data_IF_976665397271
#
_entry.id   IF_976665397271
#
_cell.length_a   1.000
_cell.length_b   1.000
_cell.length_c   1.000
_cell.angle_alpha   90.00
_cell.angle_beta   90.00
_cell.angle_gamma   90.00
#
_symmetry.space_group_name_H-M   'P 1'
#
loop_
_entity.id
_entity.type
_entity.pdbx_description
1 polymer ?
#
# COMPACT_ATOMS: atom_id res chain seq x y z
N UNK A 1 17.55 19.21 2.01
CA UNK A 1 17.24 17.74 1.77
C UNK A 1 16.01 18.10 2.00
N UNK A 2 15.25 18.26 0.76
CA UNK A 2 13.83 18.88 0.44
C UNK A 2 13.12 17.60 0.54
N UNK A 3 12.57 17.09 1.19
CA UNK A 3 11.19 16.25 1.39
C UNK A 3 10.33 16.51 1.06
N UNK A 4 9.79 16.41 -0.10
CA UNK A 4 8.31 16.90 -0.94
C UNK A 4 7.45 15.66 -0.11
N UNK A 5 6.69 16.41 0.75
CA UNK A 5 5.72 15.66 1.37
C UNK A 5 4.53 15.72 0.69
N UNK A 6 4.39 14.60 -0.43
CA UNK A 6 3.00 14.49 -0.74
C UNK A 6 2.33 14.17 0.11
N UNK A 7 1.25 14.81 0.82
CA UNK A 7 0.49 13.96 1.57
C UNK A 7 -0.96 13.51 0.69
N UNK A 8 -0.77 12.21 0.86
CA UNK A 8 -1.86 11.60 1.03
C UNK A 8 -3.26 11.71 0.99
N UNK A 9 -4.37 11.63 0.36
CA UNK A 9 -5.41 11.60 1.29
C UNK A 9 -5.51 10.46 1.72
N UNK A 10 -5.99 10.23 3.32
CA UNK A 10 -6.27 9.37 4.20
C UNK A 10 -4.81 9.16 5.09
N UNK A 11 -4.02 9.71 5.48
CA UNK A 11 -2.67 10.29 6.22
C UNK A 11 -3.39 11.12 7.39
N UNK A 12 -4.26 11.51 7.21
CA UNK A 12 -4.83 12.71 8.46
C UNK A 12 -4.82 11.66 9.52
N UNK A 13 -4.08 12.60 10.29
CA UNK A 13 -4.11 11.73 11.97
C UNK A 13 -3.34 10.64 12.34
N UNK A 14 -2.11 10.50 11.17
CA UNK A 14 -0.89 9.20 11.72
C UNK A 14 0.03 9.78 11.70
N UNK A 15 0.90 9.37 13.02
CA UNK A 15 2.34 9.53 13.07
C UNK A 15 3.05 9.77 12.14
N UNK A 16 4.58 10.69 12.03
CA UNK A 16 5.42 10.59 11.07
C UNK A 16 5.70 9.26 10.50
N UNK A 17 6.33 8.54 11.82
CA UNK A 17 6.67 7.04 11.87
C UNK A 17 5.84 6.01 11.30
N UNK A 18 4.42 6.24 11.36
CA UNK A 18 3.36 5.24 10.92
C UNK A 18 2.83 5.84 9.56
N UNK A 19 3.34 7.15 8.83
CA UNK A 19 3.12 7.82 7.40
C UNK A 19 3.87 6.80 6.72
N UNK A 20 5.04 6.88 7.55
CA UNK A 20 6.45 6.09 6.67
C UNK A 20 6.01 4.65 6.55
N UNK A 21 5.74 3.78 7.29
CA UNK A 21 5.12 2.58 7.49
C UNK A 21 4.23 1.88 6.79
N UNK A 22 3.43 2.78 6.74
CA UNK A 22 2.01 2.86 5.17
C UNK A 22 2.28 3.00 3.66
N UNK A 23 3.17 3.98 3.70
CA UNK A 23 3.76 4.04 2.33
C UNK A 23 4.93 2.91 1.76
N UNK A 24 5.32 2.34 2.71
CA UNK A 24 6.37 1.01 2.41
C UNK A 24 5.45 0.15 2.26
N UNK A 25 4.44 -0.02 2.78
CA UNK A 25 2.99 -1.36 2.52
C UNK A 25 1.69 -1.24 1.48
N UNK A 26 2.10 0.18 1.12
CA UNK A 26 1.42 -0.27 -0.31
C UNK A 26 1.99 0.01 -1.46
N UNK A 27 0.93 -1.06 -2.28
CA UNK A 27 1.29 -1.87 -3.67
C UNK A 27 0.78 -1.31 -5.01
N UNK A 28 0.88 -0.96 -6.00
CA UNK A 28 0.40 -0.78 -7.46
C UNK A 28 0.39 -1.87 -8.13
N UNK A 29 -0.72 -2.39 -8.41
CA UNK A 29 -1.08 -3.37 -9.25
C UNK A 29 -0.47 -2.66 -10.57
N UNK A 30 0.02 -3.48 -11.53
CA UNK A 30 0.42 -3.33 -13.24
C UNK A 30 0.06 -4.36 -13.26
N UNK A 31 -0.22 -3.86 -14.45
CA UNK A 31 -0.67 -5.23 -15.60
C UNK A 31 0.56 -6.01 -16.26
N UNK A 32 1.78 -5.68 -15.96
CA UNK A 32 2.89 -6.77 -15.92
C UNK A 32 2.78 -8.07 -15.74
N UNK A 33 3.00 -9.33 -16.46
CA UNK A 33 2.68 -10.72 -16.21
C UNK A 33 3.68 -11.44 -16.75
N UNK A 34 4.83 -12.40 -15.98
CA UNK A 34 6.30 -12.73 -15.48
C UNK A 34 5.75 -14.07 -15.32
N UNK A 35 6.48 -15.65 -15.83
CA UNK A 35 6.48 -16.62 -15.51
C UNK A 35 7.83 -16.97 -14.76
N UNK A 36 7.41 -17.01 -13.22
CA UNK A 36 8.63 -17.55 -12.04
C UNK A 36 8.31 -19.11 -11.58
N UNK A 37 9.33 -19.87 -11.54
CA UNK A 37 9.53 -21.18 -11.33
C UNK A 37 8.83 -21.20 -9.35
N UNK A 38 8.06 -21.76 -8.84
CA UNK A 38 7.76 -22.22 -7.49
C UNK A 38 8.19 -22.18 -6.00
N UNK A 39 9.41 -22.23 -6.72
CA UNK A 39 11.02 -22.14 -5.61
C UNK A 39 10.86 -20.65 -5.09
N UNK A 40 10.29 -19.68 -5.93
CA UNK A 40 10.37 -18.46 -5.65
C UNK A 40 9.56 -17.61 -4.12
N UNK A 41 8.57 -18.68 -4.22
CA UNK A 41 7.37 -18.15 -3.38
C UNK A 41 7.77 -18.24 -1.62
N UNK A 42 8.58 -17.58 -1.17
CA UNK A 42 8.59 -17.47 0.42
C UNK A 42 7.62 -17.45 1.23
N UNK A 43 6.39 -17.28 1.16
CA UNK A 43 5.24 -17.15 2.02
C UNK A 43 4.00 -16.30 1.15
N UNK A 44 2.36 -16.56 2.00
CA UNK A 44 1.89 -15.77 1.65
C UNK A 44 1.65 -14.63 2.25
N UNK A 45 1.06 -13.86 1.53
CA UNK A 45 0.88 -12.10 1.84
C UNK A 45 -0.76 -11.83 1.66
N UNK A 46 -1.22 -11.22 2.16
CA UNK A 46 -2.91 -10.10 2.06
C UNK A 46 -2.69 -9.00 1.76
N UNK A 47 -2.94 -9.19 0.19
CA UNK A 47 -3.28 -7.52 -0.19
C UNK A 47 -4.72 -7.26 -0.01
N UNK A 48 -5.18 -6.19 0.66
CA UNK A 48 -6.48 -5.35 0.25
C UNK A 48 -6.78 -4.01 -0.21
N UNK A 49 -8.05 -4.02 -0.87
CA UNK A 49 -8.55 -2.83 -1.35
C UNK A 49 -8.69 -1.56 -0.65
N UNK A 50 -7.30 -0.60 -0.16
CA UNK A 50 -8.06 0.50 0.83
C UNK A 50 -9.22 0.97 0.39
N UNK A 51 -10.01 0.72 1.25
CA UNK A 51 -11.07 1.88 1.04
C UNK A 51 -10.87 3.16 1.56
N UNK A 52 -11.54 4.16 1.38
CA UNK A 52 -11.51 5.57 1.39
C UNK A 52 -12.38 5.60 2.95
N UNK A 53 -13.28 4.65 3.64
CA UNK A 53 -14.51 5.15 4.60
C UNK A 53 -13.82 4.41 5.67
N UNK A 54 -12.25 3.84 5.76
CA UNK A 54 -11.90 3.23 6.88
C UNK A 54 -10.20 3.11 7.03
N UNK A 55 -10.11 3.62 8.27
CA UNK A 55 -8.72 4.18 9.01
C UNK A 55 -7.54 3.07 8.12
N UNK A 56 -6.29 3.48 7.77
CA UNK A 56 -4.83 3.44 7.47
C UNK A 56 -4.63 2.30 8.87
N UNK A 57 -4.71 2.84 9.92
CA UNK A 57 -3.90 2.18 10.93
C UNK A 57 -4.54 0.61 10.87
N UNK A 58 -6.05 0.49 10.97
CA UNK A 58 -6.16 -1.12 10.85
C UNK A 58 -5.34 -1.81 9.93
N UNK A 59 -4.89 -1.67 8.74
CA UNK A 59 -4.16 -1.90 7.84
C UNK A 59 -3.13 -2.04 8.53
N UNK A 60 -2.41 -1.48 8.88
CA UNK A 60 -0.99 -1.30 9.63
C UNK A 60 -0.77 -2.20 10.53
N UNK A 61 -2.11 -2.77 11.56
CA UNK A 61 -2.13 -3.20 12.56
C UNK A 61 -1.89 -4.99 12.57
N UNK A 62 -1.83 -5.28 11.24
CA UNK A 62 -1.72 -6.70 10.59
C UNK A 62 0.27 -6.75 10.41
N UNK A 63 0.76 -7.35 10.56
CA UNK A 63 1.94 -7.47 10.64
C UNK A 63 2.43 -8.11 8.64
N UNK A 64 1.38 -8.88 7.97
CA UNK A 64 1.40 -8.93 6.64
C UNK A 64 0.59 -8.50 5.65
N UNK A 65 -0.56 -7.93 6.27
CA UNK A 65 -1.50 -7.00 5.39
C UNK A 65 -0.78 -5.71 4.77
N UNK A 66 -0.80 -5.64 3.44
CA UNK A 66 -0.30 -5.22 2.04
C UNK A 66 -1.79 -4.27 1.89
N UNK A 67 -1.55 -2.93 1.08
CA UNK A 67 -2.66 -2.19 1.01
C UNK A 67 -2.55 -1.97 -0.42
N UNK A 68 -3.47 -1.79 -1.51
CA UNK A 68 -3.79 -1.42 -2.69
C UNK A 68 -4.36 -0.41 -2.74
N UNK A 69 -3.68 0.76 -3.10
CA UNK A 69 -4.66 1.65 -3.88
C UNK A 69 -5.40 1.60 -4.87
N UNK A 70 -6.71 2.34 -4.99
CA UNK A 70 -7.39 2.63 -6.06
C UNK A 70 -6.57 3.44 -7.03
N UNK A 71 -6.34 2.88 -8.50
CA UNK A 71 -5.39 3.96 -9.47
C UNK A 71 -6.99 4.61 -10.11
N UNK A 72 -7.45 6.39 -9.34
CA UNK A 72 -7.88 6.99 -9.67
C UNK A 72 -7.92 7.88 -11.00
N UNK A 73 -6.39 7.39 -11.89
CA UNK A 73 -6.03 7.93 -12.70
C UNK A 73 -5.80 7.17 -13.84
N UNK A 74 -6.58 6.25 -14.42
CA UNK A 74 -6.43 5.80 -15.56
C UNK A 74 -7.34 6.50 -16.02
N UNK A 75 -7.48 7.81 -16.65
CA UNK A 75 -8.40 8.40 -17.51
C UNK A 75 -8.17 7.52 -18.83
N UNK A 76 -8.79 7.20 -19.83
CA UNK A 76 -9.14 7.19 -21.27
C UNK A 76 -9.27 8.55 -21.99
#
# INVERSE_FOLDING_TARGET
MEEESTDLPGTDGLAPKQRHQAKHRELFLSRHVETLPATHIRGKCTVTLLNETESLLSYLNKDVSMYRKRDQGIGA
#
